data_IF_018158930859
#
_entry.id   IF_018158930859
#
_cell.length_a   1.000
_cell.length_b   1.000
_cell.length_c   1.000
_cell.angle_alpha   90.00
_cell.angle_beta   90.00
_cell.angle_gamma   90.00
#
_symmetry.space_group_name_H-M   'P 1'
#
loop_
_entity.id
_entity.type
_entity.pdbx_description
1 polymer ?
#
# COMPACT_ATOMS: atom_id res chain seq x y z
N UNK A 1 -5.82 2.80 19.74
CA UNK A 1 -5.83 2.31 18.12
C UNK A 1 -6.41 2.34 17.27
N UNK A 2 -6.45 2.80 16.18
CA UNK A 2 -6.95 2.93 14.87
C UNK A 2 -7.53 2.00 14.15
N UNK A 3 -8.20 0.79 13.37
CA UNK A 3 -8.08 0.07 12.87
C UNK A 3 -8.93 -0.09 11.62
N UNK A 4 -8.67 -0.51 10.81
CA UNK A 4 -9.43 -0.59 9.12
C UNK A 4 -10.04 -2.09 8.94
N UNK A 5 -11.01 -2.27 8.27
CA UNK A 5 -11.47 -3.26 7.50
C UNK A 5 -11.40 -2.99 6.14
N UNK A 6 -10.77 -3.74 5.40
CA UNK A 6 -10.69 -4.20 4.13
C UNK A 6 -11.05 -5.36 3.82
N UNK A 7 -11.55 -5.56 2.42
CA UNK A 7 -11.89 -6.90 1.46
C UNK A 7 -10.66 -7.54 1.18
N UNK A 8 -10.82 -8.59 0.94
CA UNK A 8 -9.72 -9.53 1.30
C UNK A 8 -9.41 -9.15 -0.52
N UNK A 9 -9.81 -8.90 -1.33
CA UNK A 9 -9.58 -8.40 -2.85
C UNK A 9 -8.85 -7.36 -2.79
N UNK A 10 -9.00 -6.55 -2.48
CA UNK A 10 -7.99 -5.46 -1.83
C UNK A 10 -6.98 -5.62 -1.26
N UNK A 11 -6.65 -6.55 -0.25
CA UNK A 11 -5.50 -6.94 0.43
C UNK A 11 -4.03 -7.49 -0.46
N UNK A 12 -5.57 -8.48 -0.87
CA UNK A 12 -4.18 -9.42 -2.40
C UNK A 12 -4.30 -8.62 -3.06
N UNK A 13 -4.76 -7.74 -3.81
CA UNK A 13 -4.23 -6.77 -4.87
C UNK A 13 -3.14 -5.89 -4.82
N UNK A 14 -3.13 -5.41 -3.19
CA UNK A 14 -1.98 -4.71 -2.55
C UNK A 14 -0.91 -5.37 -2.34
N UNK A 15 -0.91 -6.47 -1.89
CA UNK A 15 0.09 -7.37 -1.37
C UNK A 15 0.65 -7.93 -3.31
N UNK A 16 0.26 -8.58 -4.17
CA UNK A 16 0.32 -8.29 -6.27
C UNK A 16 1.19 -7.02 -6.01
N UNK A 17 0.65 -6.10 -6.41
CA UNK A 17 1.67 -4.87 -6.46
C UNK A 17 2.66 -4.39 -5.64
N UNK A 18 2.80 -4.51 -4.34
CA UNK A 18 4.12 -4.50 -3.18
C UNK A 18 4.89 -5.43 -3.72
N UNK A 19 4.72 -6.74 -4.07
CA UNK A 19 5.61 -8.04 -4.69
C UNK A 19 6.17 -7.71 -5.91
N UNK A 20 5.68 -6.88 -6.61
CA UNK A 20 5.35 -7.14 -8.29
C UNK A 20 7.24 -7.16 -8.95
N UNK A 21 7.51 -5.85 -8.29
CA UNK A 21 9.15 -5.66 -8.24
C UNK A 21 10.56 -6.21 -7.39
N UNK A 22 9.61 -6.60 -6.33
CA UNK A 22 10.61 -7.29 -4.88
C UNK A 22 11.56 -8.13 -5.33
N UNK A 23 12.05 -8.60 -6.25
CA UNK A 23 12.89 -9.63 -6.83
C UNK A 23 13.68 -9.14 -8.08
N UNK A 24 13.41 -7.96 -8.84
CA UNK A 24 14.09 -7.36 -9.55
C UNK A 24 15.63 -6.62 -9.25
N UNK A 25 16.73 -6.76 -10.02
CA UNK A 25 17.93 -6.03 -9.72
C UNK A 25 17.87 -4.62 -9.30
N UNK A 26 17.16 -4.13 -9.74
CA UNK A 26 16.72 -2.72 -9.26
C UNK A 26 16.15 -1.85 -8.46
N UNK A 27 15.53 -3.17 -7.76
CA UNK A 27 14.36 -2.78 -6.36
C UNK A 27 15.03 -1.46 -5.62
N UNK A 28 13.71 -0.97 -5.77
CA UNK A 28 14.24 0.35 -4.49
C UNK A 28 12.74 0.10 -3.85
N UNK A 29 12.85 0.55 -2.50
CA UNK A 29 11.23 0.76 -1.73
C UNK A 29 10.64 1.57 -1.99
N UNK A 30 9.33 1.85 -2.45
CA UNK A 30 8.88 2.42 -2.31
C UNK A 30 8.80 3.96 -1.04
N UNK A 31 8.85 5.11 -1.45
CA UNK A 31 8.35 6.09 -0.64
C UNK A 31 7.10 6.63 0.47
N UNK A 32 7.30 7.21 1.02
CA UNK A 32 5.92 7.67 1.82
C UNK A 32 5.00 7.81 1.19
N UNK A 33 5.57 8.90 0.02
CA UNK A 33 4.64 9.68 -0.88
C UNK A 33 4.12 8.52 -1.40
N UNK A 34 4.83 7.84 -2.71
CA UNK A 34 4.62 6.47 -3.52
C UNK A 34 3.54 5.58 -2.56
N UNK A 35 4.22 5.07 -1.82
CA UNK A 35 3.24 4.06 -1.01
C UNK A 35 1.73 4.78 -0.77
N UNK A 36 1.57 5.81 -0.16
CA UNK A 36 0.28 6.67 0.22
C UNK A 36 -0.27 6.63 -1.39
N UNK A 37 0.08 6.93 -2.46
CA UNK A 37 -0.69 6.91 -3.31
C UNK A 37 -0.89 5.48 -3.98
N UNK A 38 0.10 4.13 -3.81
CA UNK A 38 -0.71 3.11 -3.87
C UNK A 38 -1.77 2.92 -2.96
N UNK A 39 -1.86 2.99 -1.67
CA UNK A 39 -2.98 2.85 -1.18
C UNK A 39 -4.39 3.51 -1.68
N UNK A 40 -4.36 5.08 -1.86
CA UNK A 40 -5.62 5.66 -2.37
C UNK A 40 -5.66 5.21 -3.57
N UNK A 41 -4.81 4.39 -4.54
CA UNK A 41 -5.07 3.59 -5.75
C UNK A 41 -6.21 2.43 -5.30
N UNK A 42 -5.81 1.52 -4.43
CA UNK A 42 -6.47 0.80 -3.73
C UNK A 42 -7.95 0.86 -2.80
N UNK A 43 -8.65 2.42 -2.90
CA UNK A 43 -9.16 2.96 -2.41
C UNK A 43 -8.92 2.88 -0.47
N UNK A 44 -7.98 2.63 -0.07
CA UNK A 44 -7.28 2.47 1.54
C UNK A 44 -7.15 4.26 1.93
N UNK A 45 -7.98 4.57 2.13
CA UNK A 45 -8.20 6.44 2.40
C UNK A 45 -8.31 6.20 4.15
N UNK A 46 -8.11 7.54 4.68
CA UNK A 46 -8.44 7.84 6.04
C UNK A 46 -7.36 7.66 7.16
N UNK A 47 -7.83 7.91 8.79
CA UNK A 47 -6.54 8.20 9.42
C UNK A 47 -5.29 7.11 9.60
N UNK A 48 -6.16 5.54 9.53
CA UNK A 48 -5.23 4.71 9.31
C UNK A 48 -4.44 4.44 8.85
N UNK A 49 -4.91 4.72 7.47
CA UNK A 49 -3.92 4.71 5.85
C UNK A 49 -2.81 5.60 5.36
N UNK A 50 -3.08 6.76 6.54
CA UNK A 50 -2.28 7.93 5.59
C UNK A 50 -0.79 7.37 6.79
N UNK A 51 0.46 7.51 5.63
CA UNK A 51 1.44 7.65 6.31
C UNK A 51 2.05 9.25 6.05
N UNK A 52 1.76 10.19 6.18
CA UNK A 52 1.87 11.36 6.61
C UNK A 52 1.78 11.16 8.14
N UNK A 53 2.05 11.04 8.78
CA UNK A 53 2.52 11.07 10.73
C UNK A 53 2.45 12.60 10.31
#
# INVERSE_FOLDING_TARGET
MQGAVADGQTVYNLGREWYATRLDLDFAPATPQQAQATFARHGLVGGFWSLAG
#
